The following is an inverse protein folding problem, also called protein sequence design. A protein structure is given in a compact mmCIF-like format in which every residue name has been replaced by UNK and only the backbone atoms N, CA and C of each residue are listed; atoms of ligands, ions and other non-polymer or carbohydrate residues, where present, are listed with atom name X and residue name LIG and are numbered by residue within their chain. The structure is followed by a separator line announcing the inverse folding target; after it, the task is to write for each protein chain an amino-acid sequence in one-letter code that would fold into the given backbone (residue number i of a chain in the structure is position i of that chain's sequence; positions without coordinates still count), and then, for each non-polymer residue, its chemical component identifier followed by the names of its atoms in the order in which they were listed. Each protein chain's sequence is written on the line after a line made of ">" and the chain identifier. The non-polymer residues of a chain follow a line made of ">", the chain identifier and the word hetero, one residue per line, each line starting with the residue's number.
data_IF_439646184669
#
_entry.id   IF_439646184669
#
_cell.length_a   1.000
_cell.length_b   1.000
_cell.length_c   1.000
_cell.angle_alpha   90.00
_cell.angle_beta   90.00
_cell.angle_gamma   90.00
#
_symmetry.space_group_name_H-M   'P 1'
#
loop_
_entity.id
_entity.type
_entity.pdbx_description
1 polymer ?
#
# COMPACT_ATOMS: atom_id res chain seq x y z
N UNK A 1 33.88 36.52 -1.75
CA UNK A 1 33.44 36.11 -0.24
C UNK A 1 32.06 35.29 -0.44
N UNK A 2 31.87 33.90 0.44
CA UNK A 2 31.32 32.94 0.52
C UNK A 2 31.24 32.15 -0.63
N UNK A 3 32.10 30.82 -0.43
CA UNK A 3 32.54 29.71 -0.82
C UNK A 3 31.84 29.34 0.86
N UNK A 4 30.19 28.65 0.81
CA UNK A 4 29.86 28.06 1.59
C UNK A 4 30.57 26.62 1.94
N UNK A 5 31.46 26.32 2.98
CA UNK A 5 32.05 25.21 3.06
C UNK A 5 30.79 23.90 3.38
N UNK A 6 30.62 23.24 2.08
CA UNK A 6 29.52 21.60 2.19
C UNK A 6 29.98 21.00 3.11
N UNK A 7 29.51 21.68 4.40
CA UNK A 7 29.63 20.09 5.36
C UNK A 7 28.95 18.96 4.66
N UNK A 8 28.91 18.01 4.86
CA UNK A 8 28.45 16.28 4.24
C UNK A 8 27.30 16.61 5.06
N UNK A 9 26.13 17.04 4.50
CA UNK A 9 25.11 16.64 4.89
C UNK A 9 24.49 15.20 5.28
N UNK A 10 24.54 14.99 6.25
CA UNK A 10 24.15 13.61 6.41
C UNK A 10 22.41 12.77 5.93
N UNK A 11 22.11 11.81 5.02
CA UNK A 11 20.92 11.45 4.93
C UNK A 11 20.37 10.71 5.50
N UNK A 12 19.36 11.15 6.60
CA UNK A 12 18.51 10.00 7.23
C UNK A 12 17.46 9.52 6.92
N UNK A 13 17.46 7.87 7.19
CA UNK A 13 16.22 7.10 7.26
C UNK A 13 16.01 6.56 8.27
N UNK A 14 14.73 7.16 8.64
CA UNK A 14 13.84 6.72 10.09
C UNK A 14 12.87 5.77 9.12
N UNK A 15 12.71 5.03 10.11
CA UNK A 15 11.80 3.09 9.82
C UNK A 15 11.13 3.09 11.36
N UNK A 16 10.17 2.61 11.30
CA UNK A 16 9.78 1.27 12.37
C UNK A 16 10.11 0.34 12.35
N UNK A 17 10.25 -0.50 14.07
CA UNK A 17 9.99 -2.23 13.89
C UNK A 17 9.48 -2.87 12.52
N UNK A 18 9.95 -3.12 11.62
CA UNK A 18 8.91 -3.94 10.78
C UNK A 18 8.06 -5.45 11.25
N UNK A 19 7.01 -5.41 11.22
CA UNK A 19 6.13 -6.52 11.10
C UNK A 19 6.07 -7.48 12.84
N UNK A 20 6.58 -6.51 13.70
CA UNK A 20 6.48 -6.80 15.49
C UNK A 20 5.52 -6.66 15.94
N UNK A 21 4.71 -5.33 15.34
CA UNK A 21 3.42 -4.93 15.77
C UNK A 21 2.17 -5.40 14.94
N UNK A 22 1.84 -5.06 13.92
CA UNK A 22 0.85 -5.22 13.00
C UNK A 22 0.93 -6.97 12.47
N UNK A 23 1.83 -7.10 12.30
CA UNK A 23 2.21 -8.32 12.20
C UNK A 23 2.21 -9.18 13.38
N UNK A 24 2.91 -9.01 14.28
CA UNK A 24 3.17 -10.29 15.07
C UNK A 24 3.65 -10.88 14.86
N UNK A 25 5.21 -10.92 14.08
CA UNK A 25 6.05 -11.43 14.42
C UNK A 25 6.58 -11.69 15.51
N UNK A 26 7.45 -12.35 16.19
CA UNK A 26 8.05 -12.72 17.27
C UNK A 26 9.72 -11.59 17.44
N UNK A 27 9.70 -11.02 18.62
CA UNK A 27 10.61 -9.42 18.35
C UNK A 27 12.18 -9.85 18.53
N UNK A 28 12.28 -11.23 18.69
CA UNK A 28 13.53 -11.73 18.50
C UNK A 28 13.53 -12.18 16.86
N UNK A 29 13.20 -12.54 16.72
CA UNK A 29 13.06 -12.91 15.18
C UNK A 29 13.26 -11.80 14.42
N UNK A 30 12.46 -11.09 14.07
CA UNK A 30 12.15 -9.87 13.54
C UNK A 30 13.52 -9.23 13.58
N UNK A 31 14.14 -9.02 15.05
CA UNK A 31 15.23 -7.98 15.45
C UNK A 31 16.64 -8.94 14.84
N UNK A 32 16.56 -10.09 14.73
CA UNK A 32 17.61 -11.22 14.24
C UNK A 32 17.86 -11.01 12.75
N UNK A 33 17.00 -10.74 12.35
CA UNK A 33 16.29 -10.74 11.02
C UNK A 33 16.88 -8.89 9.97
N UNK A 34 16.44 -8.34 10.77
CA UNK A 34 16.35 -6.87 10.55
C UNK A 34 18.30 -6.56 11.01
N UNK A 35 18.34 -6.88 11.90
CA UNK A 35 20.08 -6.28 12.28
C UNK A 35 21.58 -7.27 11.65
N UNK A 36 20.72 -8.66 10.98
CA UNK A 36 21.51 -9.17 9.35
C UNK A 36 21.19 -8.58 8.71
N UNK A 37 20.54 -7.95 7.79
CA UNK A 37 20.24 -7.28 6.58
C UNK A 37 21.06 -5.69 6.93
N UNK A 38 20.61 -5.13 7.76
CA UNK A 38 20.98 -3.94 8.25
C UNK A 38 22.72 -3.53 8.03
N UNK A 39 23.39 -5.08 8.84
CA UNK A 39 24.63 -5.32 8.83
C UNK A 39 25.12 -5.31 7.09
N UNK A 40 24.63 -6.25 6.44
CA UNK A 40 24.94 -6.94 5.04
C UNK A 40 24.95 -5.73 4.56
N UNK A 41 23.70 -4.43 4.71
CA UNK A 41 23.90 -3.11 3.75
C UNK A 41 25.17 -2.38 4.38
N UNK A 42 25.55 -2.11 5.54
CA UNK A 42 25.81 -1.21 5.84
C UNK A 42 27.65 -1.82 5.35
N UNK A 43 28.26 -2.92 5.55
CA UNK A 43 29.32 -3.79 4.63
C UNK A 43 29.00 -3.57 3.34
N UNK A 44 28.26 -3.10 2.46
CA UNK A 44 28.26 -2.92 1.31
C UNK A 44 28.64 -1.66 0.69
N UNK A 45 28.48 -0.95 1.62
CA UNK A 45 28.27 0.39 1.43
C UNK A 45 29.54 1.30 3.02
N UNK A 46 30.43 0.13 2.81
CA UNK A 46 31.28 0.01 3.83
C UNK A 46 31.89 2.13 3.92
N UNK A 47 32.01 2.66 2.70
CA UNK A 47 32.83 4.21 2.37
C UNK A 47 31.81 5.16 1.91
N UNK A 48 30.72 4.50 2.20
CA UNK A 48 29.43 5.65 2.03
C UNK A 48 29.09 6.27 3.50
N UNK A 49 29.75 7.65 4.11
CA UNK A 49 29.25 8.07 5.11
C UNK A 49 28.15 8.82 5.08
N UNK A 50 27.78 9.46 4.06
CA UNK A 50 26.43 10.26 3.87
C UNK A 50 24.87 9.95 4.25
N UNK A 51 25.39 8.72 4.91
CA UNK A 51 24.17 8.59 5.56
C UNK A 51 23.76 7.93 7.02
N UNK A 52 22.65 7.62 6.77
CA UNK A 52 22.30 7.38 8.70
C UNK A 52 20.64 6.56 8.28
N UNK A 53 20.79 5.71 9.01
CA UNK A 53 19.84 4.60 9.33
C UNK A 53 19.16 4.88 10.98
N UNK A 54 18.09 4.37 11.14
CA UNK A 54 17.73 5.49 12.64
C UNK A 54 16.30 4.49 12.67
N UNK A 55 16.57 3.13 13.81
CA UNK A 55 15.34 2.65 13.81
C UNK A 55 14.82 3.25 15.15
N UNK A 56 13.05 3.32 14.66
CA UNK A 56 12.79 4.54 16.33
C UNK A 56 11.20 3.36 16.48
N UNK A 57 10.96 3.25 17.46
CA UNK A 57 9.91 2.69 18.11
C UNK A 57 9.40 3.41 20.04
N UNK A 58 8.56 3.10 20.13
CA UNK A 58 7.82 3.70 21.41
C UNK A 58 7.92 2.53 22.38
N UNK A 59 8.34 1.16 21.89
CA UNK A 59 8.06 0.11 22.70
C UNK A 59 9.67 -0.20 23.17
N UNK A 60 10.30 0.05 24.32
CA UNK A 60 11.35 0.04 25.13
C UNK A 60 12.13 -1.40 24.52
N UNK A 61 11.04 -2.55 25.25
CA UNK A 61 10.99 -3.92 24.83
C UNK A 61 12.02 -4.27 23.68
N UNK A 62 10.92 -3.74 22.51
CA UNK A 62 11.50 -4.22 21.13
C UNK A 62 12.57 -3.55 20.98
N UNK A 63 13.53 -2.02 21.32
CA UNK A 63 14.70 -1.73 20.91
C UNK A 63 15.38 -2.18 21.97
N UNK A 64 15.07 -2.52 22.66
CA UNK A 64 16.38 -3.69 23.90
C UNK A 64 16.54 -4.65 23.17
N UNK A 65 15.42 -5.43 22.57
CA UNK A 65 16.08 -6.59 21.54
C UNK A 65 16.97 -6.54 20.19
N UNK A 66 16.48 -5.17 19.71
CA UNK A 66 17.36 -4.63 18.28
C UNK A 66 18.82 -4.45 18.97
N UNK A 67 18.95 -3.67 20.68
CA UNK A 67 20.54 -3.19 20.51
C UNK A 67 21.18 -4.50 21.13
N UNK A 68 20.56 -5.74 21.27
CA UNK A 68 20.63 -7.22 21.99
C UNK A 68 21.51 -7.45 20.97
N UNK A 69 20.39 -7.47 19.91
CA UNK A 69 20.95 -8.31 18.65
C UNK A 69 22.09 -7.57 17.83
N UNK A 70 22.16 -6.18 17.44
CA UNK A 70 22.81 -5.38 17.30
C UNK A 70 24.41 -5.82 17.84
N UNK A 71 24.53 -5.21 19.03
CA UNK A 71 25.53 -5.35 19.57
C UNK A 71 26.09 -6.76 19.34
N UNK A 72 25.45 -7.85 18.43
CA UNK A 72 26.81 -9.17 18.24
C UNK A 72 27.16 -8.68 16.64
N UNK A 73 26.95 -7.75 16.06
CA UNK A 73 27.60 -7.60 14.77
C UNK A 73 28.16 -5.99 14.52
N UNK A 74 28.25 -4.94 15.81
CA UNK A 74 28.61 -4.19 16.29
C UNK A 74 29.72 -4.20 16.43
N UNK A 75 31.13 -3.90 15.41
CA UNK A 75 32.42 -3.99 15.51
C UNK A 75 32.51 -2.14 16.49
N UNK A 76 33.72 -1.68 16.91
CA UNK A 76 33.46 -0.58 17.87
C UNK A 76 33.41 0.59 17.21
N UNK A 77 33.04 0.95 15.73
CA UNK A 77 32.98 1.90 15.05
C UNK A 77 31.70 2.73 14.01
N UNK A 78 30.74 1.49 14.23
CA UNK A 78 29.72 1.63 13.22
C UNK A 78 28.82 2.63 13.86
N UNK A 79 28.66 3.59 13.25
CA UNK A 79 27.44 5.15 13.80
C UNK A 79 26.89 4.96 13.14
N UNK A 80 26.53 4.95 11.80
CA UNK A 80 25.60 4.84 10.85
C UNK A 80 23.92 4.14 11.10
N UNK A 81 23.92 3.59 11.77
CA UNK A 81 22.77 2.48 12.59
C UNK A 81 22.89 3.17 13.98
N UNK A 82 21.67 3.59 14.10
CA UNK A 82 21.08 4.29 15.73
C UNK A 82 19.91 3.58 15.47
N UNK A 83 19.30 3.44 17.17
CA UNK A 83 18.24 2.88 17.60
C UNK A 83 17.98 4.27 18.44
N UNK A 84 16.58 4.40 18.54
CA UNK A 84 15.84 5.84 19.13
C UNK A 84 14.20 5.45 19.88
N UNK A 85 14.31 5.71 20.76
CA UNK A 85 13.09 5.29 22.20
C UNK A 85 11.92 6.45 21.55
N UNK A 86 11.05 7.23 21.33
CA UNK A 86 10.14 8.03 21.06
C UNK A 86 9.25 7.91 20.83
N UNK A 87 8.28 8.72 20.30
CA UNK A 87 7.38 8.99 19.36
C UNK A 87 7.52 9.27 17.83
N UNK A 88 7.64 8.02 16.83
CA UNK A 88 8.10 8.06 15.32
C UNK A 88 7.96 10.69 14.95
N UNK A 89 7.20 11.17 15.03
CA UNK A 89 6.56 11.88 14.81
C UNK A 89 7.69 12.86 15.34
N UNK A 90 7.42 13.06 16.73
CA UNK A 90 8.53 13.98 17.06
C UNK A 90 10.02 13.28 16.96
N UNK A 91 10.56 12.58 16.85
CA UNK A 91 12.09 12.35 17.01
C UNK A 91 12.06 12.86 15.00
N UNK A 92 11.65 12.75 14.63
CA UNK A 92 11.56 12.93 13.03
C UNK A 92 11.48 14.07 12.66
N UNK A 93 11.29 14.86 13.73
CA UNK A 93 10.68 16.56 13.79
C UNK A 93 12.19 17.01 14.39
N UNK A 94 12.55 16.13 14.85
CA UNK A 94 13.84 16.26 16.41
C UNK A 94 14.90 16.43 15.49
N UNK A 95 15.30 15.56 15.01
CA UNK A 95 16.43 14.88 14.13
C UNK A 95 16.10 15.37 12.96
N UNK A 96 15.79 15.67 12.32
CA UNK A 96 15.36 15.96 10.45
C UNK A 96 16.11 14.81 9.96
N UNK A 97 14.49 13.84 9.82
CA UNK A 97 14.95 12.83 8.91
C UNK A 97 14.49 13.55 7.31
N UNK A 98 15.02 12.64 6.27
CA UNK A 98 14.53 12.97 5.14
C UNK A 98 13.47 12.24 4.70
N UNK A 99 14.36 10.29 4.81
CA UNK A 99 12.80 9.28 4.34
C UNK A 99 12.77 8.74 5.60
N UNK A 100 11.02 8.63 5.23
CA UNK A 100 10.39 8.00 5.95
C UNK A 100 10.03 6.15 6.29
N UNK A 101 10.02 5.68 6.82
CA UNK A 101 9.42 4.37 6.48
C UNK A 101 8.54 4.09 7.12
N UNK A 102 7.15 3.63 6.22
CA UNK A 102 5.41 3.78 6.96
C UNK A 102 4.86 2.20 6.48
N UNK A 103 5.34 1.82 7.75
CA UNK A 103 4.71 0.35 6.88
C UNK A 103 2.82 0.18 7.02
N UNK A 104 2.46 -0.81 5.55
CA UNK A 104 1.05 -0.45 4.93
C UNK A 104 0.95 -2.50 4.45
N UNK A 105 -0.23 -1.98 4.41
CA UNK A 105 -1.04 -3.56 3.35
C UNK A 105 -0.63 -3.69 2.47
N UNK A 106 -0.98 -4.79 1.65
CA UNK A 106 -1.35 -4.62 0.40
C UNK A 106 -2.14 -3.29 -0.21
N UNK A 107 -3.05 -3.31 0.51
CA UNK A 107 -3.97 -2.16 -0.31
C UNK A 107 -3.44 -0.86 0.06
N UNK A 108 -1.97 -1.01 0.45
CA UNK A 108 -2.07 0.61 0.56
C UNK A 108 -2.67 1.49 1.00
N UNK A 109 -3.24 1.99 2.23
CA UNK A 109 -4.34 2.70 3.00
C UNK A 109 -3.15 3.40 3.70
N UNK A 110 -3.70 4.71 4.12
CA UNK A 110 -3.64 5.78 5.37
C UNK A 110 -3.34 5.08 6.57
N UNK A 111 -4.74 4.08 6.98
CA UNK A 111 -4.76 4.04 8.17
C UNK A 111 -4.57 2.80 8.83
N UNK A 112 -3.18 2.14 8.53
CA UNK A 112 -2.94 0.81 8.90
C UNK A 112 -2.33 0.53 10.19
N UNK A 113 -1.40 1.66 10.31
CA UNK A 113 -0.80 1.72 11.77
C UNK A 113 -0.77 3.10 12.24
N UNK A 114 -0.81 3.33 13.13
CA UNK A 114 -0.59 4.53 13.66
C UNK A 114 0.20 5.39 13.50
N UNK A 115 1.39 5.19 13.12
CA UNK A 115 2.37 6.60 12.25
C UNK A 115 1.46 6.62 11.02
N UNK A 116 1.14 6.04 10.17
CA UNK A 116 -0.04 6.20 9.07
C UNK A 116 -0.94 6.83 9.20
N UNK A 117 -1.36 6.80 10.60
CA UNK A 117 -2.70 7.83 10.56
C UNK A 117 -1.97 8.96 10.97
N UNK A 118 -1.05 8.89 11.75
CA UNK A 118 -0.55 10.23 11.94
C UNK A 118 0.17 11.06 10.81
N UNK A 119 1.24 10.51 9.90
CA UNK A 119 1.19 11.31 8.89
C UNK A 119 -0.02 11.70 7.76
N UNK A 120 -1.06 10.61 7.96
CA UNK A 120 -2.34 10.72 6.82
C UNK A 120 -3.17 12.26 7.27
N UNK A 121 -3.24 12.55 8.81
CA UNK A 121 -3.81 13.73 9.56
C UNK A 121 -2.87 14.86 9.21
N UNK A 122 -1.65 14.86 8.87
CA UNK A 122 -0.67 15.61 8.59
C UNK A 122 -0.62 16.48 7.15
N UNK A 123 -0.54 15.06 6.68
CA UNK A 123 0.20 15.29 4.84
C UNK A 123 -1.75 15.73 4.06
N UNK A 124 -2.57 15.23 4.70
CA UNK A 124 -3.77 14.80 4.29
C UNK A 124 -3.89 14.06 2.64
N UNK A 125 -4.82 13.89 2.31
CA UNK A 125 -5.58 13.17 1.26
C UNK A 125 -4.47 13.23 -0.05
N UNK A 126 -4.09 14.10 -0.30
CA UNK A 126 -2.99 14.26 -1.78
C UNK A 126 -2.06 13.44 -1.57
N UNK A 127 -1.28 13.22 0.04
CA UNK A 127 -0.70 12.04 -0.27
C UNK A 127 -0.97 10.79 -1.00
N UNK A 128 -2.21 10.74 -0.28
CA UNK A 128 -3.03 9.04 -0.45
C UNK A 128 -3.05 9.28 -2.02
N UNK A 129 -3.45 10.11 -2.79
CA UNK A 129 -3.98 10.46 -4.14
C UNK A 129 -2.64 10.38 -5.14
N UNK A 130 -1.66 10.82 -4.59
CA UNK A 130 -0.49 10.52 -5.08
C UNK A 130 0.42 8.89 -4.92
N UNK A 131 0.24 8.34 -4.22
CA UNK A 131 0.29 6.88 -3.95
C UNK A 131 -0.37 5.96 -4.66
N UNK A 132 -1.44 6.64 -4.95
CA UNK A 132 -2.75 5.79 -5.84
C UNK A 132 -2.61 5.76 -7.40
N UNK A 133 -1.91 6.90 -7.75
CA UNK A 133 -1.70 7.53 -9.08
C UNK A 133 -0.23 6.70 -9.39
N UNK A 134 0.51 6.48 -8.28
CA UNK A 134 1.98 5.81 -8.50
C UNK A 134 1.99 4.20 -8.56
N UNK A 135 0.63 3.71 -7.89
CA UNK A 135 0.79 2.28 -7.48
C UNK A 135 -0.74 2.13 -7.74
N UNK A 136 -1.59 2.00 -8.97
CA UNK A 136 -2.96 1.49 -8.80
C UNK A 136 -2.96 -0.23 -8.82
N UNK A 137 -2.33 -0.57 -8.47
CA UNK A 137 -2.24 -2.02 -8.50
C UNK A 137 -2.36 -2.84 -7.06
N UNK A 138 -2.60 -3.50 -6.03
CA UNK A 138 -2.31 -4.12 -5.14
C UNK A 138 -0.34 -4.58 -5.02
N UNK A 139 -0.11 -3.68 -4.17
CA UNK A 139 0.83 -3.78 -3.71
C UNK A 139 1.14 -5.29 -2.73
N UNK A 140 2.85 -5.84 -2.96
CA UNK A 140 3.18 -7.54 -2.63
C UNK A 140 4.14 -7.30 -1.32
N UNK A 141 3.69 -8.38 -0.33
CA UNK A 141 5.05 -8.77 0.64
C UNK A 141 5.76 -8.54 0.60
N UNK A 142 7.00 -8.31 1.47
CA UNK A 142 8.44 -7.87 0.68
C UNK A 142 8.65 -6.62 0.06
N UNK A 143 7.91 -5.74 -0.20
CA UNK A 143 8.28 -4.53 -1.30
C UNK A 143 7.93 -3.01 -1.06
N UNK A 144 8.76 -2.15 -1.61
CA UNK A 144 8.83 -0.97 -0.83
C UNK A 144 7.95 -0.08 -2.22
N UNK A 145 7.51 0.74 -1.33
CA UNK A 145 6.61 1.71 -2.35
C UNK A 145 6.59 2.75 -2.09
N UNK A 146 7.80 3.81 -2.67
CA UNK A 146 8.72 5.21 -2.03
C UNK A 146 7.43 6.70 -2.76
N UNK A 147 6.95 7.14 -1.93
CA UNK A 147 5.65 8.51 -2.35
C UNK A 147 6.05 9.62 -2.00
N UNK A 148 6.47 10.55 -3.20
CA UNK A 148 7.28 11.81 -2.81
C UNK A 148 5.73 12.54 -2.24
N UNK A 149 6.58 13.69 -1.06
CA UNK A 149 5.69 14.33 -0.66
C UNK A 149 5.57 15.62 -1.39
N UNK A 150 3.98 15.78 -1.58
CA UNK A 150 3.44 16.96 -2.07
C UNK A 150 4.13 18.09 -1.49
N UNK A 151 4.82 19.15 -2.96
CA UNK A 151 5.45 19.99 -2.33
C UNK A 151 4.14 21.04 -2.03
N UNK A 152 3.22 20.94 -1.74
CA UNK A 152 2.17 22.19 -1.17
C UNK A 152 1.82 21.61 0.72
N UNK A 153 2.32 20.68 1.10
CA UNK A 153 2.09 20.08 2.37
C UNK A 153 2.99 20.66 3.31
N UNK A 154 2.06 21.75 4.96
CA UNK A 154 3.60 22.48 5.35
C UNK A 154 4.17 21.55 6.22
N UNK A 155 3.94 20.14 5.89
CA UNK A 155 5.06 19.10 6.54
C UNK A 155 6.44 18.90 5.95
N UNK A 156 6.46 19.68 4.98
CA UNK A 156 7.78 19.98 3.91
C UNK A 156 8.71 20.35 4.60
N UNK A 157 9.15 20.64 5.74
CA UNK A 157 9.75 21.02 6.64
C UNK A 157 11.42 19.69 6.70
N UNK A 158 11.78 19.42 5.35
CA UNK A 158 12.85 17.94 5.69
C UNK A 158 12.89 17.07 5.07
N UNK A 159 11.31 16.50 5.06
CA UNK A 159 10.76 14.81 4.64
C UNK A 159 11.39 15.25 2.98
N UNK A 160 11.71 14.49 2.02
CA UNK A 160 11.72 14.53 0.91
C UNK A 160 10.49 13.22 0.57
N UNK A 161 10.61 12.43 1.27
CA UNK A 161 9.76 10.94 0.41
C UNK A 161 9.41 10.16 1.65
N UNK A 162 8.21 9.44 1.42
CA UNK A 162 7.40 8.39 2.66
C UNK A 162 7.65 6.85 1.62
N UNK A 163 8.54 6.32 2.21
CA UNK A 163 8.72 4.96 1.45
C UNK A 163 7.72 4.00 2.15
N UNK A 164 6.49 3.46 1.75
CA UNK A 164 5.63 2.40 2.27
C UNK A 164 6.06 0.96 1.68
N UNK A 165 6.36 -0.04 3.00
CA UNK A 165 6.67 -1.20 3.05
C UNK A 165 5.68 -1.98 3.24
N UNK A 166 5.56 -2.68 2.51
CA UNK A 166 4.44 -3.85 2.51
C UNK A 166 5.25 -5.18 3.49
N UNK A 167 4.72 -5.40 4.67
CA UNK A 167 5.45 -6.50 5.49
C UNK A 167 4.79 -7.60 5.44
N UNK A 168 5.18 -8.76 6.08
CA UNK A 168 4.62 -10.01 5.97
C UNK A 168 3.97 -9.99 7.53
N UNK A 169 2.52 -10.36 7.35
CA UNK A 169 1.54 -10.49 9.06
C UNK A 169 1.48 -12.29 8.91
N UNK A 170 1.73 -12.34 10.17
CA UNK A 170 1.24 -13.42 11.36
C UNK A 170 0.00 -13.42 11.97
N UNK A 171 -0.65 -12.23 12.09
CA UNK A 171 -1.52 -11.70 13.21
C UNK A 171 -2.78 -11.97 12.02
N UNK A 172 -4.01 -13.45 12.73
CA UNK A 172 -4.75 -14.08 12.22
C UNK A 172 -6.13 -12.96 12.06
N UNK A 173 -5.70 -12.17 12.42
CA UNK A 173 -7.07 -11.29 12.79
C UNK A 173 -6.72 -10.27 11.65
N UNK A 174 -5.78 -10.16 10.65
CA UNK A 174 -5.29 -9.44 9.64
C UNK A 174 -5.05 -9.81 8.48
N UNK A 175 -5.28 -9.58 6.84
CA UNK A 175 -5.28 -10.41 5.82
C UNK A 175 -4.03 -11.23 5.35
N UNK A 176 -3.92 -12.44 5.17
CA UNK A 176 -3.25 -12.70 4.20
C UNK A 176 -1.74 -13.08 5.50
N UNK A 177 -2.66 -13.85 6.86
CA UNK A 177 -1.76 -14.54 7.47
C UNK A 177 -0.87 -15.95 6.90
N UNK A 178 0.79 -15.95 7.52
CA UNK A 178 1.59 -16.53 6.88
C UNK A 178 2.14 -17.27 8.01
N UNK A 179 2.34 -18.85 8.07
CA UNK A 179 3.25 -19.09 9.09
C UNK A 179 4.89 -18.73 9.02
N UNK A 180 5.72 -18.43 10.51
CA UNK A 180 6.89 -17.84 10.94
C UNK A 180 7.97 -17.98 9.97
N UNK A 181 7.71 -19.33 9.22
CA UNK A 181 9.40 -19.74 8.08
C UNK A 181 8.92 -19.01 6.77
N UNK A 182 7.81 -18.59 6.55
CA UNK A 182 7.26 -17.49 5.41
C UNK A 182 7.35 -16.57 5.46
N UNK A 183 7.06 -15.47 7.08
CA UNK A 183 7.50 -14.69 7.60
C UNK A 183 8.43 -14.08 7.35
N UNK A 184 8.96 -14.89 8.01
CA UNK A 184 10.91 -14.73 8.23
C UNK A 184 11.40 -14.30 7.08
N UNK A 185 11.03 -15.11 5.94
CA UNK A 185 11.66 -14.44 4.46
C UNK A 185 11.49 -13.67 3.59
N UNK A 186 9.95 -13.33 3.90
CA UNK A 186 9.12 -12.27 3.88
C UNK A 186 9.88 -10.80 4.22
N UNK A 187 9.97 -10.84 6.02
CA UNK A 187 10.76 -9.81 6.44
C UNK A 187 11.92 -9.55 5.97
N UNK A 188 12.91 -10.66 5.65
CA UNK A 188 14.39 -10.76 4.89
C UNK A 188 14.07 -9.65 4.01
N UNK A 189 13.18 -10.21 3.07
CA UNK A 189 12.89 -9.25 1.46
C UNK A 189 12.35 -7.82 1.92
N UNK A 190 11.21 -7.38 3.14
CA UNK A 190 10.93 -6.05 3.14
C UNK A 190 11.99 -5.28 3.65
N UNK A 191 13.05 -5.39 4.37
CA UNK A 191 14.22 -4.85 4.97
C UNK A 191 15.02 -4.60 3.56
N UNK A 192 15.32 -5.51 2.86
CA UNK A 192 16.58 -5.45 1.68
C UNK A 192 15.43 -4.20 0.61
N UNK A 193 14.42 -4.62 0.38
CA UNK A 193 13.96 -3.62 -0.78
C UNK A 193 13.78 -2.11 0.20
N UNK A 194 12.80 -2.00 1.41
CA UNK A 194 13.04 -0.94 1.76
C UNK A 194 14.56 -0.11 1.73
N UNK A 195 15.58 -0.64 2.61
CA UNK A 195 16.98 -0.45 2.19
C UNK A 195 17.47 0.10 0.33
N UNK A 196 17.25 -0.79 -0.54
CA UNK A 196 17.43 -0.72 -1.78
C UNK A 196 16.67 0.89 -2.22
N UNK A 197 15.09 1.10 -1.77
CA UNK A 197 14.48 2.51 -2.02
C UNK A 197 15.53 3.09 -1.99
N UNK A 198 15.90 3.04 -0.16
CA UNK A 198 16.02 4.44 0.30
C UNK A 198 17.41 4.84 -0.72
N UNK A 199 18.66 3.70 -0.74
CA UNK A 199 19.82 4.18 -1.24
C UNK A 199 19.59 4.64 -2.82
N UNK A 200 18.65 4.13 -3.62
CA UNK A 200 18.05 4.19 -4.83
C UNK A 200 18.27 5.50 -5.16
N UNK A 201 16.72 6.37 -4.07
CA UNK A 201 16.51 7.53 -3.90
C UNK A 201 17.54 8.56 -3.40
N UNK A 202 18.25 8.13 -2.37
CA UNK A 202 18.88 9.13 -1.74
C UNK A 202 19.65 9.52 -2.83
N UNK A 203 20.39 8.72 -3.61
CA UNK A 203 21.19 8.79 -4.78
C UNK A 203 20.49 9.26 -6.26
N UNK A 204 19.66 9.96 -6.03
CA UNK A 204 18.68 10.83 -6.75
C UNK A 204 18.05 9.78 -8.51
N UNK A 205 18.64 8.54 -8.12
CA UNK A 205 17.86 7.54 -8.29
C UNK A 205 16.21 6.92 -9.24
N UNK A 206 16.09 6.66 -9.64
CA UNK A 206 14.38 5.86 -9.56
C UNK A 206 14.01 4.65 -9.23
N UNK A 207 13.28 3.99 -8.56
CA UNK A 207 13.18 3.02 -7.91
C UNK A 207 11.80 2.25 -8.31
N UNK A 208 12.40 1.10 -9.30
CA UNK A 208 11.14 1.03 -9.58
C UNK A 208 10.77 -0.21 -8.84
N UNK A 209 9.24 -0.97 -7.94
CA UNK A 209 8.70 -2.38 -7.29
C UNK A 209 9.22 -3.13 -8.63
N UNK A 210 9.85 -4.60 -8.03
CA UNK A 210 9.72 -5.72 -8.79
C UNK A 210 8.94 -6.14 -9.62
N UNK A 211 7.43 -5.75 -9.39
CA UNK A 211 6.48 -5.80 -10.21
C UNK A 211 6.03 -5.22 -11.12
N UNK A 212 6.50 -4.25 -11.02
CA UNK A 212 6.55 -3.26 -12.45
C UNK A 212 7.38 -3.82 -13.69
N UNK A 213 8.56 -4.38 -13.19
CA UNK A 213 9.54 -5.05 -14.05
C UNK A 213 9.06 -6.15 -14.72
N UNK A 214 8.24 -6.87 -14.53
CA UNK A 214 7.55 -7.99 -14.76
C UNK A 214 6.08 -7.87 -15.35
N UNK A 215 5.74 -7.06 -16.12
CA UNK A 215 4.40 -6.99 -17.15
C UNK A 215 4.65 -6.66 -18.43
N UNK A 216 4.96 -7.05 -19.31
CA UNK A 216 4.27 -6.89 -20.82
C UNK A 216 2.85 -7.05 -20.60
N UNK A 217 2.26 -6.71 -20.45
CA UNK A 217 0.77 -7.19 -20.17
C UNK A 217 0.23 -8.53 -21.66
N UNK A 218 0.19 -9.68 -21.47
CA UNK A 218 0.03 -10.50 -22.11
C UNK A 218 -1.21 -11.05 -21.08
N UNK A 219 -2.24 -10.38 -21.10
CA UNK A 219 -3.72 -10.94 -20.10
C UNK A 219 -3.38 -12.41 -20.74
N UNK A 220 -4.40 -13.18 -19.85
CA UNK A 220 -5.25 -14.43 -20.12
C UNK A 220 -6.11 -14.33 -21.16
N UNK A 221 -6.12 -13.27 -21.49
CA UNK A 221 -7.15 -12.86 -22.29
C UNK A 221 -6.48 -13.29 -24.20
N UNK A 222 -5.09 -12.21 -23.76
CA UNK A 222 -4.37 -12.25 -25.36
C UNK A 222 -3.36 -13.83 -25.41
N UNK A 223 -3.50 -14.63 -24.22
CA UNK A 223 -3.35 -16.04 -24.89
C UNK A 223 -4.72 -16.92 -25.27
N UNK A 224 -5.63 -16.39 -24.77
CA UNK A 224 -7.02 -17.02 -25.46
C UNK A 224 -7.20 -16.48 -26.88
N UNK A 225 -7.24 -15.39 -26.91
CA UNK A 225 -7.63 -14.68 -28.57
C UNK A 225 -6.65 -14.61 -29.61
N UNK A 226 -4.99 -15.34 -29.11
CA UNK A 226 -4.25 -15.80 -29.80
C UNK A 226 -4.44 -16.50 -30.56
N UNK A 227 -5.32 -17.82 -30.24
CA UNK A 227 -5.79 -19.09 -30.61
C UNK A 227 -7.04 -18.60 -31.67
N UNK A 228 -7.54 -17.54 -31.92
CA UNK A 228 -9.03 -17.38 -32.52
C UNK A 228 -8.19 -16.69 -33.73
N UNK A 229 -7.32 -15.81 -34.08
CA UNK A 229 -6.56 -14.93 -34.74
C UNK A 229 -5.98 -15.47 -36.13
N UNK A 230 -6.62 -16.45 -36.35
CA UNK A 230 -5.89 -17.40 -37.98
C UNK A 230 -7.06 -17.42 -38.65
N UNK A 231 -8.05 -16.04 -38.84
CA UNK A 231 -8.72 -16.17 -39.93
C UNK A 231 -9.10 -14.57 -40.41
N UNK A 232 -8.81 -14.12 -41.29
CA UNK A 232 -9.18 -13.34 -42.34
C UNK A 232 -10.02 -11.93 -41.69
N UNK A 233 -9.20 -10.81 -42.12
CA UNK A 233 -9.55 -9.61 -43.08
C UNK A 233 -10.72 -8.71 -43.06
N UNK A 234 -11.01 -7.40 -42.92
CA UNK A 234 -11.30 -6.04 -42.91
C UNK A 234 -12.93 -6.00 -42.55
N UNK A 235 -13.50 -4.74 -42.74
CA UNK A 235 -12.90 -3.55 -42.64
C UNK A 235 -13.81 -2.56 -41.55
N UNK A 236 -13.09 -1.31 -41.31
CA UNK A 236 -13.69 -0.29 -40.32
C UNK A 236 -15.09 0.46 -40.86
N UNK A 237 -15.75 0.65 -39.84
CA UNK A 237 -16.47 2.19 -40.20
C UNK A 237 -16.15 3.21 -38.37
N UNK A 238 -15.67 4.44 -39.08
CA UNK A 238 -15.58 5.27 -38.32
C UNK A 238 -17.23 6.13 -38.01
N UNK A 239 -16.96 6.58 -36.92
CA UNK A 239 -17.80 7.87 -36.41
C UNK A 239 -17.16 8.61 -34.94
N UNK A 240 -17.36 9.93 -34.95
CA UNK A 240 -16.79 10.40 -33.48
C UNK A 240 -18.16 10.34 -32.99
N UNK A 241 -18.08 10.80 -31.62
CA UNK A 241 -18.86 11.33 -30.62
C UNK A 241 -17.96 12.35 -29.38
N UNK A 242 -18.78 13.14 -28.80
CA UNK A 242 -17.97 14.19 -27.60
C UNK A 242 -18.28 13.83 -26.49
N UNK A 243 -17.39 14.49 -25.65
CA UNK A 243 -17.42 14.48 -24.29
C UNK A 243 -18.48 14.36 -23.47
N UNK A 244 -17.83 14.40 -22.26
CA UNK A 244 -18.91 14.72 -21.22
C UNK A 244 -17.61 14.93 -20.00
N UNK A 245 -17.40 15.54 -19.17
CA UNK A 245 -15.92 15.19 -18.09
C UNK A 245 -16.88 15.49 -17.21
N UNK A 246 -17.17 14.71 -16.18
CA UNK A 246 -17.81 14.16 -14.77
C UNK A 246 -16.93 14.28 -13.85
N UNK A 247 -16.41 15.34 -12.97
CA UNK A 247 -15.15 15.13 -12.01
C UNK A 247 -16.00 13.73 -11.04
N UNK A 248 -15.61 12.62 -10.56
CA UNK A 248 -15.86 12.31 -10.32
C UNK A 248 -15.06 12.40 -8.63
N UNK A 249 -15.68 12.04 -7.66
CA UNK A 249 -15.35 11.81 -6.16
C UNK A 249 -15.28 9.96 -6.36
N UNK A 250 -14.00 10.08 -5.59
CA UNK A 250 -13.99 8.54 -5.82
C UNK A 250 -14.19 8.28 -4.35
N UNK A 251 -15.66 7.53 -3.60
CA UNK A 251 -15.03 7.40 -2.19
C UNK A 251 -17.25 6.82 -1.78
N UNK A 252 -18.03 7.39 -2.52
CA UNK A 252 -19.84 7.20 -2.56
C UNK A 252 -20.15 6.74 -3.52
N UNK A 253 -19.64 7.68 -4.39
CA UNK A 253 -20.54 7.98 -5.88
C UNK A 253 -19.98 6.82 -6.92
N UNK A 254 -19.21 6.25 -6.83
CA UNK A 254 -18.81 5.21 -7.41
C UNK A 254 -19.97 3.68 -8.20
N UNK A 255 -20.07 3.39 -7.52
CA UNK A 255 -21.68 2.10 -7.42
C UNK A 255 -22.97 3.16 -7.28
N UNK A 256 -23.29 4.45 -7.38
CA UNK A 256 -24.06 4.77 -7.63
C UNK A 256 -25.03 4.67 -8.86
N UNK A 257 -24.44 5.26 -9.66
CA UNK A 257 -24.63 5.01 -10.89
C UNK A 257 -25.18 3.35 -11.70
N UNK A 258 -24.93 2.22 -11.23
CA UNK A 258 -25.58 1.01 -10.97
C UNK A 258 -26.69 0.92 -10.24
N UNK A 259 -27.03 1.61 -9.37
CA UNK A 259 -28.19 1.51 -8.84
C UNK A 259 -29.22 2.29 -9.44
N UNK A 260 -28.50 3.77 -10.03
CA UNK A 260 -29.57 4.51 -10.53
C UNK A 260 -30.18 4.09 -12.07
N UNK A 261 -28.93 3.63 -13.18
CA UNK A 261 -29.61 3.45 -14.31
C UNK A 261 -28.88 2.11 -14.46
N UNK A 262 -29.12 1.18 -14.06
CA UNK A 262 -28.61 -0.75 -14.61
C UNK A 262 -28.61 -0.46 -16.11
N UNK A 263 -29.51 0.06 -16.96
CA UNK A 263 -29.84 -0.41 -18.19
C UNK A 263 -28.59 0.25 -19.25
N UNK A 264 -27.80 1.21 -18.27
CA UNK A 264 -26.73 2.05 -19.50
C UNK A 264 -25.79 1.19 -19.60
N UNK A 265 -25.52 -0.39 -18.46
CA UNK A 265 -24.04 -1.37 -18.48
C UNK A 265 -24.66 -2.26 -19.25
N UNK A 266 -23.60 -2.29 -19.56
CA UNK A 266 -23.65 -3.82 -20.43
C UNK A 266 -23.99 -5.46 -19.72
N UNK A 267 -24.32 -5.71 -19.94
CA UNK A 267 -24.46 -7.77 -19.32
C UNK A 267 -22.69 -7.97 -18.81
N UNK A 268 -22.13 -7.52 -19.11
CA UNK A 268 -20.97 -7.88 -18.45
C UNK A 268 -20.63 -7.15 -17.22
N UNK A 269 -20.84 -6.32 -17.03
CA UNK A 269 -21.10 -5.57 -15.67
C UNK A 269 -22.03 -5.44 -14.87
N UNK A 270 -23.24 -5.15 -15.50
CA UNK A 270 -24.70 -5.83 -14.72
C UNK A 270 -25.41 -7.57 -14.88
N UNK A 271 -25.19 -7.93 -13.60
CA UNK A 271 -25.70 -9.33 -14.22
C UNK A 271 -27.14 -9.18 -13.95
N UNK A 272 -27.92 -8.99 -13.49
CA UNK A 272 -29.17 -8.69 -13.51
C UNK A 272 -30.00 -7.60 -12.78
N UNK A 273 -31.23 -6.96 -12.88
CA UNK A 273 -31.53 -5.94 -12.07
C UNK A 273 -33.45 -5.98 -11.68
N UNK A 274 -33.73 -5.27 -11.61
CA UNK A 274 -35.16 -5.17 -11.28
C UNK A 274 -35.34 -3.55 -10.65
N UNK A 275 -36.79 -3.33 -9.88
CA UNK A 275 -37.25 -1.99 -10.07
C UNK A 275 -36.29 -1.45 -8.02
N UNK A 276 -36.04 -2.58 -7.84
CA UNK A 276 -35.55 -2.63 -6.45
C UNK A 276 -33.76 -2.84 -6.12
N UNK A 277 -33.69 -3.77 -6.85
CA UNK A 277 -32.53 -4.55 -6.47
C UNK A 277 -31.44 -4.51 -7.60
N UNK A 278 -30.22 -4.36 -8.06
CA UNK A 278 -29.03 -4.22 -8.94
C UNK A 278 -28.27 -5.59 -8.46
N UNK A 279 -27.63 -6.08 -9.14
CA UNK A 279 -27.10 -7.46 -9.13
C UNK A 279 -25.68 -7.04 -10.31
N UNK A 280 -24.53 -6.60 -9.96
CA UNK A 280 -23.69 -6.62 -10.67
C UNK A 280 -22.47 -7.71 -10.56
N UNK A 281 -21.25 -7.90 -11.47
CA UNK A 281 -20.14 -8.18 -11.32
C UNK A 281 -19.28 -7.29 -10.25
N UNK A 282 -18.25 -7.99 -9.71
CA UNK A 282 -17.27 -7.01 -8.92
C UNK A 282 -16.07 -7.09 -9.79
N UNK A 283 -15.82 -5.57 -10.11
CA UNK A 283 -14.33 -5.24 -10.33
C UNK A 283 -13.07 -5.86 -9.84
N UNK A 284 -13.21 -6.47 -8.89
CA UNK A 284 -11.96 -7.07 -7.63
C UNK A 284 -12.54 -8.47 -7.09
N UNK A 285 -12.70 -9.60 -8.30
CA UNK A 285 -13.50 -10.18 -7.81
C UNK A 285 -13.02 -11.64 -6.66
N UNK A 286 -13.09 -11.90 -5.23
CA UNK A 286 -12.20 -12.64 -4.40
C UNK A 286 -12.30 -14.10 -4.70
N UNK A 287 -13.42 -14.75 -5.64
CA UNK A 287 -13.88 -16.19 -5.97
C UNK A 287 -14.45 -16.14 -7.32
N UNK A 288 -14.48 -16.86 -7.63
CA UNK A 288 -14.15 -17.86 -9.33
C UNK A 288 -16.06 -16.74 -9.63
N UNK A 289 -16.86 -16.59 -8.63
CA UNK A 289 -18.10 -15.61 -9.16
C UNK A 289 -17.88 -14.99 -7.98
N UNK A 290 -18.12 -13.69 -8.07
CA UNK A 290 -18.28 -12.38 -6.81
C UNK A 290 -18.88 -11.73 -7.41
N UNK A 291 -20.11 -11.23 -6.78
CA UNK A 291 -21.34 -10.28 -7.29
C UNK A 291 -21.34 -9.27 -6.07
N UNK A 292 -22.07 -8.28 -6.05
CA UNK A 292 -22.42 -7.16 -5.47
C UNK A 292 -24.05 -7.01 -5.38
N UNK A 293 -24.88 -7.64 -4.60
CA UNK A 293 -25.96 -7.12 -4.62
C UNK A 293 -26.52 -5.72 -3.76
N UNK A 294 -27.15 -5.16 -5.04
CA UNK A 294 -27.31 -3.73 -3.70
C UNK A 294 -28.60 -3.00 -3.99
N UNK A 295 -29.14 -2.36 -3.24
CA UNK A 295 -30.39 -1.52 -3.03
C UNK A 295 -30.55 -0.06 -4.64
N UNK A 296 -31.23 -0.24 -5.01
CA UNK A 296 -31.68 0.60 -5.95
C UNK A 296 -32.44 1.77 -5.04
N UNK A 297 -33.04 1.64 -3.83
CA UNK A 297 -33.55 2.87 -2.86
C UNK A 297 -32.39 3.45 -2.57
N UNK A 298 -32.11 5.01 -2.93
CA UNK A 298 -31.25 5.83 -3.01
C UNK A 298 -31.32 6.67 -1.41
N UNK A 299 -32.27 5.97 -0.68
CA UNK A 299 -32.68 6.94 0.50
C UNK A 299 -32.07 6.25 1.81
N UNK A 300 -30.56 5.39 1.37
CA UNK A 300 -29.98 4.23 2.73
C UNK A 300 -28.58 4.57 2.14
N UNK A 301 -27.80 5.90 2.45
CA UNK A 301 -26.81 5.74 1.98
C UNK A 301 -25.82 5.22 2.87
N UNK A 302 -25.80 4.50 4.59
CA UNK A 302 -25.13 4.09 5.14
C UNK A 302 -25.80 2.90 6.05
N UNK A 303 -25.28 1.86 6.49
CA UNK A 303 -25.79 1.09 7.64
C UNK A 303 -26.82 1.93 8.70
N UNK A 304 -26.33 2.73 9.36
CA UNK A 304 -26.71 3.54 10.32
C UNK A 304 -28.46 3.95 10.24
N UNK A 305 -27.94 4.45 8.58
CA UNK A 305 -29.68 4.59 8.63
C UNK A 305 -30.74 3.55 8.31
N UNK A 306 -30.30 2.38 8.15
CA UNK A 306 -31.34 1.20 8.39
C UNK A 306 -31.99 1.42 9.30
N UNK A 307 -33.71 1.09 9.00
CA UNK A 307 -34.73 1.22 10.67
C UNK A 307 -35.62 -0.37 9.66
N UNK A 308 -36.03 -0.56 11.03
CA UNK A 308 -36.81 -1.89 11.23
C UNK A 308 -38.08 -1.79 9.92
N UNK A 309 -38.27 -0.73 9.24
CA UNK A 309 -38.96 -1.08 7.92
C UNK A 309 -38.24 -1.34 6.52
N UNK A 310 -37.30 -1.49 6.29
CA UNK A 310 -36.39 -1.91 5.83
C UNK A 310 -36.03 -3.74 5.45
N UNK A 311 -36.57 -4.33 6.69
CA UNK A 311 -36.34 -5.25 6.59
C UNK A 311 -36.45 -5.96 5.80
N UNK A 312 -37.35 -5.67 4.95
CA UNK A 312 -38.40 -6.56 3.59
C UNK A 312 -37.15 -6.38 2.56
N UNK A 313 -36.36 -5.23 2.24
CA UNK A 313 -35.68 -4.64 1.26
C UNK A 313 -34.31 -5.52 1.49
N UNK A 314 -33.82 -6.05 3.05
CA UNK A 314 -32.56 -6.62 3.26
C UNK A 314 -32.76 -8.02 2.83
N UNK A 315 -33.94 -8.72 3.43
CA UNK A 315 -34.74 -10.30 3.38
C UNK A 315 -34.70 -10.39 1.68
N UNK A 316 -35.12 -9.47 0.85
CA UNK A 316 -35.06 -9.70 -0.06
C UNK A 316 -33.97 -9.58 -1.36
N UNK A 317 -32.94 -8.69 -1.03
CA UNK A 317 -31.40 -8.74 -1.51
C UNK A 317 -30.75 -9.50 -0.99
N UNK A 318 -31.02 -10.45 0.12
CA UNK A 318 -30.07 -12.02 0.54
C UNK A 318 -31.10 -13.16 0.05
N UNK A 319 -32.25 -12.89 -0.37
CA UNK A 319 -32.86 -14.06 -1.08
C UNK A 319 -32.87 -13.78 -2.71
N UNK A 320 -32.38 -12.70 -3.23
CA UNK A 320 -31.98 -12.73 -4.41
C UNK A 320 -30.76 -12.99 -4.91
N UNK A 321 -29.33 -12.73 -3.65
CA UNK A 321 -28.29 -13.60 -3.68
C UNK A 321 -28.07 -14.81 -3.45
N UNK A 322 -29.05 -15.50 -2.62
CA UNK A 322 -29.35 -17.15 -3.06
C UNK A 322 -29.68 -17.84 -4.01
N UNK A 323 -30.50 -16.95 -5.07
CA UNK A 323 -30.81 -17.30 -5.91
C UNK A 323 -30.09 -17.47 -7.18
N UNK A 324 -29.54 -16.83 -7.17
CA UNK A 324 -28.16 -16.27 -8.34
C UNK A 324 -27.00 -17.78 -7.58
N UNK A 325 -27.26 -18.30 -5.99
CA UNK A 325 -26.08 -18.89 -5.67
C UNK A 325 -26.43 -20.67 -6.26
N UNK A 326 -27.94 -20.90 -6.34
CA UNK A 326 -28.56 -21.86 -6.53
C UNK A 326 -28.87 -21.82 -8.22
N UNK A 327 -28.57 -20.93 -9.33
CA UNK A 327 -28.68 -20.88 -10.35
C UNK A 327 -27.77 -21.91 -11.15
#
# INVERSE_FOLDING_TARGET
>A
DDKKSSGNNIIKLGFPSLSTTIGQIPIDEAARIACEVIKEFLNSHKNDWDFQLILIDQDERVLNIFELEWKKFKENEESRFQIKLGDFVEIMVEIEIEYIVNESTWRLKPDVTPLSKSLYEVIGSKLFEEMKRLYPNPGIVGEAYPVPIPSTSEFYKGVNQIIYVISPNMNPSRPDPVSLEVAKNALKESYQSMLNAFWTLKNGQQYTPRRQQSQEKRSAFDVLMGIVHNSASTPKPTTRSSSSTHTFSWGRDVLLPYCERPEIFSDKEVYSYDDNIVIIWDKYPKAKIHLLVMPRQLKIDSLEELKKQDLNLIQTMKRKGQQVIDS
#
